data_IF_641693699220
#
_entry.id   IF_641693699220
#
_cell.length_a   1.000
_cell.length_b   1.000
_cell.length_c   1.000
_cell.angle_alpha   90.00
_cell.angle_beta   90.00
_cell.angle_gamma   90.00
#
_symmetry.space_group_name_H-M   'P 1'
#
loop_
_entity.id
_entity.type
_entity.pdbx_description
1 polymer ?
#
# COMPACT_ATOMS: atom_id res chain seq x y z
N UNK A 1 26.27 32.78 -38.47
CA UNK A 1 25.26 32.60 -37.31
C UNK A 1 24.13 31.55 -37.06
N UNK A 2 24.70 30.71 -36.03
CA UNK A 2 24.17 29.94 -35.21
C UNK A 2 23.00 30.27 -34.58
N UNK A 3 21.55 30.54 -34.68
CA UNK A 3 19.99 30.71 -34.68
C UNK A 3 20.23 29.27 -33.47
N UNK A 4 20.57 29.66 -32.37
CA UNK A 4 19.66 28.61 -31.30
C UNK A 4 19.04 28.89 -30.85
N UNK A 5 17.82 27.46 -31.30
CA UNK A 5 16.51 27.54 -30.84
C UNK A 5 16.10 26.91 -29.72
N UNK A 6 16.58 27.07 -28.39
CA UNK A 6 16.05 26.69 -27.32
C UNK A 6 14.44 26.19 -27.29
N UNK A 7 14.16 25.07 -27.28
CA UNK A 7 12.63 24.56 -27.12
C UNK A 7 12.39 24.31 -25.71
N UNK A 8 12.29 25.47 -24.94
CA UNK A 8 11.85 24.95 -23.71
C UNK A 8 10.24 25.06 -24.09
N UNK A 9 9.84 23.71 -23.62
CA UNK A 9 8.38 23.58 -22.94
C UNK A 9 8.20 22.58 -23.09
N UNK A 10 8.42 21.29 -22.21
CA UNK A 10 7.86 20.30 -21.50
C UNK A 10 7.71 20.17 -20.14
N UNK A 11 7.17 21.60 -19.30
CA UNK A 11 6.20 21.31 -18.19
C UNK A 11 5.73 19.91 -18.61
N UNK A 12 5.80 19.09 -18.51
CA UNK A 12 5.06 18.21 -17.96
C UNK A 12 5.00 18.24 -16.48
N UNK A 13 3.93 19.10 -16.28
CA UNK A 13 3.10 19.06 -15.01
C UNK A 13 1.91 17.36 -15.47
N UNK A 14 2.73 16.69 -15.40
CA UNK A 14 1.69 15.64 -14.83
C UNK A 14 1.32 15.96 -13.63
N UNK A 15 0.08 16.53 -13.21
CA UNK A 15 -0.93 16.00 -12.43
C UNK A 15 -0.72 14.83 -12.43
N UNK A 16 0.32 14.39 -11.48
CA UNK A 16 0.17 12.97 -11.07
C UNK A 16 -1.21 13.05 -9.97
N UNK A 17 -2.15 12.13 -10.84
CA UNK A 17 -3.10 11.36 -9.50
C UNK A 17 -2.54 10.27 -9.23
N UNK A 18 -1.90 10.63 -8.05
CA UNK A 18 -1.29 8.94 -7.30
C UNK A 18 -1.94 8.65 -6.63
N UNK A 19 -2.69 7.67 -7.76
CA UNK A 19 -3.81 6.67 -7.46
C UNK A 19 -2.60 5.09 -7.37
N UNK A 20 -2.69 4.43 -6.16
CA UNK A 20 -1.73 3.18 -6.40
C UNK A 20 -2.14 2.01 -7.81
N UNK A 21 -1.35 2.54 -9.15
CA UNK A 21 -1.84 2.00 -10.12
C UNK A 21 -1.55 0.61 -11.07
N UNK A 22 -0.25 0.08 -10.09
CA UNK A 22 0.77 -1.38 -10.16
C UNK A 22 1.50 -1.37 -9.25
N UNK A 23 1.89 -2.80 -9.03
CA UNK A 23 2.63 -3.33 -7.90
C UNK A 23 3.91 -2.45 -7.59
N UNK A 24 4.67 -1.75 -8.62
CA UNK A 24 5.70 -1.12 -7.96
C UNK A 24 5.26 0.04 -7.35
N UNK A 25 4.50 0.51 -7.62
CA UNK A 25 4.15 1.64 -6.83
C UNK A 25 3.58 1.66 -5.93
N UNK A 26 3.01 0.64 -5.34
CA UNK A 26 2.50 -0.36 -4.15
C UNK A 26 3.79 -0.53 -3.06
N UNK A 27 4.61 -1.34 -3.87
CA UNK A 27 5.84 -1.75 -3.10
C UNK A 27 6.88 -0.43 -2.63
N UNK A 28 7.00 0.64 -3.54
CA UNK A 28 7.00 1.61 -2.88
C UNK A 28 6.89 2.85 -2.32
N UNK A 29 5.34 3.03 -1.73
CA UNK A 29 4.88 2.97 -0.84
C UNK A 29 4.45 2.32 -0.07
N UNK A 30 4.57 0.53 0.32
CA UNK A 30 5.20 0.30 1.26
C UNK A 30 6.38 0.72 2.03
N UNK A 31 7.50 0.53 1.47
CA UNK A 31 8.82 0.61 1.89
C UNK A 31 8.96 1.85 2.79
N UNK A 32 7.92 3.09 2.25
CA UNK A 32 8.54 4.50 2.51
C UNK A 32 8.28 4.49 4.09
N UNK A 33 8.93 5.35 4.73
CA UNK A 33 8.54 5.72 6.40
C UNK A 33 6.83 6.62 6.30
N UNK A 34 6.35 6.28 7.14
CA UNK A 34 5.23 7.00 7.59
C UNK A 34 5.05 8.40 7.44
N UNK A 35 6.21 9.10 7.58
CA UNK A 35 6.40 10.41 7.51
C UNK A 35 6.19 10.40 5.73
N UNK A 36 6.89 10.00 5.38
CA UNK A 36 7.23 10.71 3.39
C UNK A 36 5.82 10.04 3.13
N UNK A 37 5.77 8.81 3.72
CA UNK A 37 3.90 8.12 2.55
C UNK A 37 3.13 9.18 2.79
N UNK A 38 2.95 9.92 4.18
CA UNK A 38 2.15 10.94 4.87
C UNK A 38 1.86 12.00 3.98
N UNK A 39 3.30 12.90 3.28
CA UNK A 39 3.54 13.63 2.58
C UNK A 39 3.62 13.48 1.37
N UNK A 40 3.92 12.27 0.88
CA UNK A 40 3.87 11.91 -0.57
C UNK A 40 1.94 11.95 -0.99
N UNK A 41 1.57 11.25 0.00
CA UNK A 41 0.13 11.18 -0.63
C UNK A 41 -0.72 12.60 0.03
N UNK A 42 -0.54 13.65 0.70
CA UNK A 42 -1.26 14.30 0.95
C UNK A 42 -1.46 15.46 -0.05
N UNK A 43 -0.68 15.56 -1.23
CA UNK A 43 -0.97 16.37 -2.32
C UNK A 43 -1.31 15.78 -3.14
N UNK A 44 -1.34 14.54 -3.57
CA UNK A 44 -2.05 13.95 -4.32
C UNK A 44 -3.47 13.33 -4.23
N UNK A 45 -4.52 14.26 -3.47
CA UNK A 45 -5.39 14.40 -3.38
C UNK A 45 -6.21 12.97 -2.79
N UNK A 46 -5.50 12.62 -2.01
CA UNK A 46 -6.14 11.08 -1.01
C UNK A 46 -6.25 12.00 0.37
N UNK A 47 -7.69 11.99 1.09
CA UNK A 47 -8.10 11.88 2.40
C UNK A 47 -6.95 11.23 3.52
N UNK A 48 -6.45 12.51 4.16
CA UNK A 48 -5.90 11.50 5.16
C UNK A 48 -6.52 11.37 6.74
N UNK A 49 -6.76 10.10 7.12
CA UNK A 49 -7.52 9.98 8.55
C UNK A 49 -6.73 10.16 9.61
N UNK A 50 -7.22 10.68 10.53
CA UNK A 50 -6.64 10.88 12.04
C UNK A 50 -6.27 9.23 12.79
N UNK A 51 -4.90 9.58 13.05
CA UNK A 51 -4.71 7.77 13.16
C UNK A 51 -5.31 7.47 14.54
N UNK A 52 -5.20 5.84 14.63
CA UNK A 52 -5.93 5.45 15.57
C UNK A 52 -5.14 4.52 16.27
N UNK A 53 -4.99 4.43 17.50
CA UNK A 53 -3.98 3.16 18.47
C UNK A 53 -5.29 2.62 19.64
N UNK A 54 -4.07 1.12 19.34
CA UNK A 54 -5.05 0.08 20.21
C UNK A 54 -4.02 -0.38 21.38
N UNK A 55 -3.89 -0.87 22.40
CA UNK A 55 -2.95 -1.75 22.92
C UNK A 55 -3.60 -3.33 22.99
N UNK A 56 -3.09 -4.03 22.54
CA UNK A 56 -3.22 -5.04 23.06
C UNK A 56 -2.62 -6.54 23.37
N UNK A 57 -2.65 -7.72 23.69
CA UNK A 57 -2.41 -8.86 24.82
C UNK A 57 -1.49 -8.52 26.05
N UNK A 58 -2.75 -7.31 26.82
CA UNK A 58 -2.50 -6.96 27.89
C UNK A 58 -1.25 -5.37 28.22
N UNK A 59 -1.29 -5.01 26.95
CA UNK A 59 -0.34 -3.64 27.38
C UNK A 59 0.59 -3.79 26.29
N UNK A 60 0.93 -5.19 26.08
CA UNK A 60 2.46 -5.67 25.04
C UNK A 60 2.74 -5.29 23.88
N UNK A 61 1.64 -4.97 23.06
CA UNK A 61 1.45 -4.68 22.05
C UNK A 61 0.64 -2.98 21.61
N UNK A 62 1.56 -2.25 20.80
CA UNK A 62 0.72 -0.81 20.95
C UNK A 62 0.65 -1.13 19.05
N UNK A 63 -0.69 -1.08 18.50
CA UNK A 63 -1.15 -1.00 17.11
C UNK A 63 -1.87 0.24 16.64
N UNK A 64 -0.91 0.80 16.14
CA UNK A 64 -0.84 1.96 15.32
C UNK A 64 -1.27 2.14 13.76
N UNK A 65 -2.66 2.65 13.64
CA UNK A 65 -3.22 2.33 12.41
C UNK A 65 -3.47 3.52 11.36
N UNK A 66 -3.15 3.83 10.73
CA UNK A 66 -3.13 5.21 9.34
C UNK A 66 -3.84 4.44 8.29
N UNK A 67 -4.78 5.66 7.80
CA UNK A 67 -5.61 5.63 6.72
C UNK A 67 -5.85 6.55 5.71
N UNK A 68 -5.65 6.26 4.38
CA UNK A 68 -5.55 6.87 2.98
C UNK A 68 -6.72 6.71 2.67
N UNK A 69 -7.56 7.92 2.11
CA UNK A 69 -8.80 7.43 1.23
C UNK A 69 -8.55 7.87 0.37
N UNK A 70 -8.26 7.51 -0.81
CA UNK A 70 -8.63 7.91 -2.65
C UNK A 70 -10.07 7.96 -3.23
N UNK A 71 -10.91 8.70 -2.41
CA UNK A 71 -12.66 8.58 -2.49
C UNK A 71 -12.94 8.47 -4.10
N UNK A 72 -12.20 9.22 -5.16
CA UNK A 72 -12.24 9.15 -6.10
C UNK A 72 -12.49 7.96 -7.08
N UNK A 73 -11.66 6.94 -6.72
CA UNK A 73 -11.24 5.97 -7.32
C UNK A 73 -11.80 4.74 -6.57
N UNK A 74 -12.34 4.71 -5.34
CA UNK A 74 -12.44 3.86 -4.08
C UNK A 74 -11.30 2.88 -3.96
N UNK A 75 -10.21 3.66 -3.53
CA UNK A 75 -9.29 3.09 -2.98
C UNK A 75 -8.83 3.46 -1.79
N UNK A 76 -8.68 2.36 -1.02
CA UNK A 76 -7.44 3.17 0.59
C UNK A 76 -6.58 2.03 0.80
N UNK A 77 -5.62 3.02 0.98
CA UNK A 77 -4.14 2.41 1.74
C UNK A 77 -4.30 2.61 3.08
N UNK A 78 -4.10 1.54 4.19
CA UNK A 78 -3.92 1.18 5.26
C UNK A 78 -2.37 0.79 5.75
N UNK A 79 -1.93 1.77 6.43
CA UNK A 79 -0.47 1.44 7.24
C UNK A 79 -0.81 1.24 8.99
N UNK A 80 -0.55 -0.04 8.76
CA UNK A 80 -0.54 -0.59 10.07
C UNK A 80 0.93 -1.01 10.81
N UNK A 81 0.86 -0.53 12.00
CA UNK A 81 2.48 -0.55 12.76
C UNK A 81 2.63 -0.95 14.21
N UNK A 82 3.23 -1.96 14.41
CA UNK A 82 2.94 -3.11 15.68
C UNK A 82 3.96 -2.86 16.38
N UNK A 83 3.96 -2.50 17.76
CA UNK A 83 5.41 -2.50 17.98
C UNK A 83 5.27 -3.11 19.64
N UNK A 84 5.88 -4.48 19.30
CA UNK A 84 5.88 -4.80 21.14
C UNK A 84 7.03 -4.02 21.81
N UNK A 85 6.02 -4.09 22.82
CA UNK A 85 6.63 -3.16 23.97
C UNK A 85 7.62 -3.91 24.84
N UNK A 86 7.55 -5.53 24.89
CA UNK A 86 8.74 -6.04 25.60
C UNK A 86 10.04 -6.55 25.42
N UNK A 87 10.01 -6.09 23.90
CA UNK A 87 11.48 -6.23 23.29
C UNK A 87 11.56 -5.42 22.29
N UNK A 88 10.81 -4.35 22.14
CA UNK A 88 10.63 -3.23 21.07
C UNK A 88 10.76 -3.63 19.40
N UNK A 89 10.53 -4.80 19.43
CA UNK A 89 10.06 -5.37 17.72
C UNK A 89 9.17 -4.49 17.34
N UNK A 90 9.20 -4.28 16.06
CA UNK A 90 8.26 -3.23 15.38
C UNK A 90 8.42 -4.11 13.81
N UNK A 91 6.71 -3.93 13.66
CA UNK A 91 6.12 -4.98 12.22
C UNK A 91 5.29 -3.82 11.65
N UNK A 92 6.03 -3.81 10.16
CA UNK A 92 4.94 -3.03 9.75
C UNK A 92 4.02 -4.00 8.46
N UNK A 93 2.57 -3.53 8.09
CA UNK A 93 2.02 -4.32 7.15
C UNK A 93 1.60 -2.80 6.56
N UNK A 94 1.47 -2.66 5.18
CA UNK A 94 0.61 -1.67 3.92
C UNK A 94 -0.10 -2.49 3.66
N UNK A 95 -1.51 -2.07 3.76
CA UNK A 95 -2.77 -2.74 2.85
C UNK A 95 -3.02 -1.88 2.11
N UNK A 96 -3.36 -2.41 0.35
CA UNK A 96 -4.24 -1.71 -0.47
C UNK A 96 -5.30 -2.23 -0.70
N UNK A 97 -6.61 -1.50 -0.57
CA UNK A 97 -7.97 -2.18 -0.39
C UNK A 97 -8.60 -1.26 -1.81
N UNK A 98 -9.05 -1.87 -2.61
CA UNK A 98 -9.41 -1.83 -4.20
C UNK A 98 -11.02 -1.68 -4.28
N UNK A 99 -11.53 -1.29 -5.04
CA UNK A 99 -13.28 -1.66 -5.57
C UNK A 99 -13.14 -1.70 -7.07
N UNK A 100 -11.39 -2.12 -7.72
CA UNK A 100 -10.99 -1.80 -9.19
C UNK A 100 -10.49 -3.75 -8.65
N UNK A 101 -11.19 -4.44 -9.49
CA UNK A 101 -11.08 -5.86 -10.16
C UNK A 101 -9.69 -5.96 -11.51
N UNK A 102 -9.80 -5.14 -12.32
CA UNK A 102 -9.04 -4.61 -13.43
C UNK A 102 -7.49 -4.41 -12.80
N UNK A 103 -7.32 -3.59 -11.96
CA UNK A 103 -6.15 -3.51 -11.14
C UNK A 103 -5.63 -4.10 -10.07
N UNK A 104 -6.70 -4.89 -9.53
CA UNK A 104 -6.50 -5.92 -8.78
C UNK A 104 -5.75 -6.99 -9.43
N UNK A 105 -6.41 -8.25 -10.76
CA UNK A 105 -6.42 -8.64 -11.37
C UNK A 105 -4.77 -8.10 -12.37
N UNK A 106 -4.36 -7.43 -12.56
CA UNK A 106 -3.03 -6.63 -13.04
C UNK A 106 -1.93 -6.81 -11.79
N UNK A 107 -2.43 -6.63 -10.70
CA UNK A 107 -1.17 -6.58 -9.81
C UNK A 107 -0.72 -7.96 -10.03
N UNK A 108 -1.89 -9.17 -9.45
CA UNK A 108 -1.97 -10.27 -8.71
C UNK A 108 -0.73 -11.07 -10.14
N UNK A 109 -1.26 -10.81 -11.87
CA UNK A 109 -0.73 -11.06 -13.04
C UNK A 109 1.13 -10.99 -12.68
N UNK A 110 1.50 -9.67 -12.24
CA UNK A 110 2.68 -8.90 -12.12
C UNK A 110 3.32 -9.90 -11.18
N UNK A 111 2.95 -10.67 -9.84
CA UNK A 111 3.42 -10.89 -8.79
C UNK A 111 4.63 -11.90 -9.55
N UNK A 112 4.64 -12.89 -10.56
CA UNK A 112 5.52 -13.57 -10.34
C UNK A 112 6.52 -13.12 -11.54
N UNK A 113 6.21 -11.91 -12.02
CA UNK A 113 6.91 -11.27 -13.24
C UNK A 113 8.19 -10.53 -11.82
N UNK A 114 7.88 -10.30 -10.67
CA UNK A 114 8.73 -9.16 -10.13
C UNK A 114 9.32 -10.06 -8.58
N UNK A 115 9.39 -11.33 -9.09
CA UNK A 115 10.03 -12.67 -8.18
C UNK A 115 8.91 -13.13 -7.56
N UNK A 116 8.30 -13.08 -7.26
CA UNK A 116 6.89 -13.36 -6.29
C UNK A 116 6.11 -14.80 -6.56
N UNK A 117 6.28 -16.05 -5.64
CA UNK A 117 6.24 -17.34 -5.96
C UNK A 117 5.23 -17.59 -4.97
N UNK A 118 4.17 -18.40 -5.86
CA UNK A 118 2.74 -18.61 -4.36
C UNK A 118 2.82 -19.73 -3.34
N UNK A 119 3.12 -19.65 -2.32
CA UNK A 119 3.28 -19.95 -1.26
C UNK A 119 1.97 -20.86 -0.83
N UNK A 120 0.92 -20.39 -0.58
CA UNK A 120 -0.24 -21.13 -0.66
C UNK A 120 -1.60 -20.73 -1.26
N UNK A 121 -2.33 -20.87 -0.91
CA UNK A 121 -3.80 -20.47 -1.37
C UNK A 121 -4.62 -21.14 -0.77
N UNK A 122 -5.58 -20.54 -0.23
CA UNK A 122 -7.22 -20.69 0.58
C UNK A 122 -8.37 -20.12 0.28
N UNK A 123 -8.90 -20.74 -0.38
CA UNK A 123 -10.57 -20.16 -0.64
C UNK A 123 -10.20 -19.04 -1.23
N UNK A 124 -10.61 -17.83 -0.67
CA UNK A 124 -9.94 -16.45 -1.24
C UNK A 124 -9.29 -15.63 -1.20
N UNK A 125 -8.14 -16.36 -0.33
CA UNK A 125 -6.89 -16.07 -0.21
C UNK A 125 -5.71 -16.53 -0.54
N UNK A 126 -4.97 -15.68 -0.80
CA UNK A 126 -3.63 -16.28 -1.19
C UNK A 126 -2.18 -15.43 -0.67
N UNK A 127 -1.28 -16.46 -0.73
CA UNK A 127 0.03 -15.77 0.13
C UNK A 127 1.22 -16.31 -0.84
N UNK A 128 1.74 -15.36 -1.09
CA UNK A 128 2.92 -14.63 -2.19
C UNK A 128 4.08 -14.47 -1.34
N UNK A 129 5.35 -14.77 -1.46
CA UNK A 129 6.52 -14.70 -1.43
C UNK A 129 7.73 -14.13 -2.54
N UNK A 130 8.73 -13.53 -2.15
CA UNK A 130 10.16 -13.33 -2.72
C UNK A 130 10.95 -13.79 -2.43
N UNK A 131 10.82 -14.25 -1.09
CA UNK A 131 12.32 -14.28 -0.39
C UNK A 131 12.61 -13.59 0.43
N UNK A 132 12.01 -12.26 0.62
CA UNK A 132 12.41 -11.48 1.47
C UNK A 132 10.91 -10.47 2.25
N UNK A 133 10.07 -10.82 1.38
CA UNK A 133 9.09 -9.77 1.60
C UNK A 133 7.91 -10.87 0.96
N UNK A 134 6.42 -10.75 2.01
CA UNK A 134 4.98 -11.64 1.99
C UNK A 134 3.97 -10.39 1.19
N UNK A 135 3.09 -11.17 0.43
CA UNK A 135 1.86 -10.91 -0.44
C UNK A 135 1.01 -11.41 0.00
N UNK A 136 -0.05 -11.02 0.94
CA UNK A 136 -1.15 -11.66 1.11
C UNK A 136 -2.01 -11.05 0.41
N UNK A 137 -3.24 -11.71 -0.53
CA UNK A 137 -4.20 -11.35 -1.37
C UNK A 137 -5.60 -11.58 -0.66
N UNK A 138 -6.68 -10.79 -0.72
CA UNK A 138 -7.64 -11.22 -0.13
C UNK A 138 -8.65 -10.79 -1.14
N UNK A 139 -9.49 -11.50 -1.56
CA UNK A 139 -11.19 -11.47 -2.79
C UNK A 139 -11.98 -11.41 -1.57
N UNK A 140 -13.27 -11.01 -2.03
CA UNK A 140 -14.25 -10.56 -1.70
C UNK A 140 -14.25 -9.64 0.13
N UNK A 141 -13.42 -8.84 0.03
CA UNK A 141 -12.95 -8.69 1.23
C UNK A 141 -14.13 -7.42 1.88
N UNK A 142 -14.47 -7.54 3.04
CA UNK A 142 -15.71 -6.42 3.46
C UNK A 142 -14.80 -5.26 4.53
N UNK A 143 -15.18 -4.24 3.81
CA UNK A 143 -14.60 -2.68 4.48
C UNK A 143 -15.63 -1.24 4.68
N UNK A 144 -15.67 -1.01 5.88
CA UNK A 144 -16.72 -0.22 6.35
C UNK A 144 -16.60 1.32 5.00
N UNK A 145 -15.53 1.50 4.85
CA UNK A 145 -15.80 2.99 3.68
C UNK A 145 -15.98 2.15 2.40
N UNK A 146 -15.56 1.32 2.20
CA UNK A 146 -15.69 0.75 0.36
C UNK A 146 -17.08 -0.28 0.38
N UNK A 147 -17.23 -1.14 1.24
CA UNK A 147 -18.62 -1.82 0.93
C UNK A 147 -17.89 -3.36 0.64
N UNK A 148 -19.05 -4.36 0.59
CA UNK A 148 -18.58 -5.27 0.13
C UNK A 148 -18.05 -5.59 -1.53
N UNK A 149 -17.52 -6.77 -2.24
CA UNK A 149 -16.98 -6.52 -3.09
C UNK A 149 -15.74 -5.93 -3.52
N UNK A 150 -14.73 -5.69 -2.07
CA UNK A 150 -13.16 -4.99 -2.65
C UNK A 150 -12.39 -6.22 -2.46
N UNK A 151 -10.99 -5.69 -2.99
CA UNK A 151 -9.94 -6.78 -2.88
C UNK A 151 -8.88 -5.68 -1.90
N UNK A 152 -8.20 -7.20 -1.28
CA UNK A 152 -6.98 -6.43 -0.22
C UNK A 152 -6.25 -6.50 -0.79
N UNK A 153 -4.90 -6.33 -0.35
CA UNK A 153 -3.66 -6.40 -1.09
C UNK A 153 -2.49 -5.92 0.04
N UNK A 154 -1.96 -7.18 1.03
CA UNK A 154 -1.32 -7.02 2.38
C UNK A 154 -0.21 -6.85 1.88
N UNK A 155 0.91 -6.13 1.78
CA UNK A 155 2.38 -6.14 1.88
C UNK A 155 2.64 -6.32 3.47
N UNK A 156 3.75 -7.33 3.87
CA UNK A 156 4.20 -7.80 4.73
C UNK A 156 5.94 -7.36 4.67
N UNK A 157 6.36 -6.31 5.04
CA UNK A 157 7.97 -6.18 4.98
C UNK A 157 8.43 -6.76 6.24
N UNK A 158 9.36 -7.42 5.95
CA UNK A 158 10.16 -8.01 6.94
C UNK A 158 11.13 -6.76 8.23
N UNK A 159 11.28 -6.83 9.25
CA UNK A 159 11.96 -5.95 9.97
C UNK A 159 12.72 -5.59 8.68
N UNK A 160 13.29 -4.62 8.88
CA UNK A 160 15.02 -4.36 8.48
C UNK A 160 15.30 -3.89 9.97
N UNK A 161 15.92 -4.50 10.26
CA UNK A 161 17.20 -4.72 11.16
C UNK A 161 17.91 -3.39 11.73
#
# INVERSE_FOLDING_TARGET
MKKLLLFIAFLCFSTSNAQINNLKELLIASELSLESLTEELQYDGWSIERPTEKFKDNGRKVVGTYSFTFTQKKQLLRRIIIMDTSDGTTFQNTKLIIKDKTLYNLIVKNLPQNGYSLIKKNGNESLYNDGRNAIMLTENYSQKTLGTGVYEISILLNAIE
#
